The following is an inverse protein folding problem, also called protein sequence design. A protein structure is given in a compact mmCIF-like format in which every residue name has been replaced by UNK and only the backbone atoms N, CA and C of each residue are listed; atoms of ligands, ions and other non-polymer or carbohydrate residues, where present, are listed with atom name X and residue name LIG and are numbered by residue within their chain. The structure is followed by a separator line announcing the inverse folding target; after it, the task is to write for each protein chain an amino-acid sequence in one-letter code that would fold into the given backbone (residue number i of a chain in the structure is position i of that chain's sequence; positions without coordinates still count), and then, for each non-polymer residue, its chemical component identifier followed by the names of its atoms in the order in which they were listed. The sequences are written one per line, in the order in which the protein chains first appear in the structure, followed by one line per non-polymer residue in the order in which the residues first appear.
data_IF_771021474172
#
_entry.id   IF_771021474172
#
_cell.length_a   1.000
_cell.length_b   1.000
_cell.length_c   1.000
_cell.angle_alpha   90.00
_cell.angle_beta   90.00
_cell.angle_gamma   90.00
#
_symmetry.space_group_name_H-M   'P 1'
#
loop_
_entity.id
_entity.type
_entity.pdbx_description
1 polymer ?
#
# COMPACT_ATOMS: atom_id res chain seq x y z
N UNK A 1 3.51 0.86 47.41
CA UNK A 1 3.46 1.03 46.00
C UNK A 1 4.10 0.06 45.25
N UNK A 2 2.90 -0.31 44.69
CA UNK A 2 3.12 -1.74 43.87
C UNK A 2 3.20 -0.67 42.34
N UNK A 3 4.81 -1.51 42.08
CA UNK A 3 4.52 -0.99 40.52
C UNK A 3 4.69 -1.70 39.51
N UNK A 4 3.43 -1.37 38.64
CA UNK A 4 2.58 -2.72 37.70
C UNK A 4 3.90 -2.10 36.18
N UNK A 5 4.33 -3.27 35.83
CA UNK A 5 5.24 -3.15 34.81
C UNK A 5 3.76 -3.27 33.67
N UNK A 6 3.91 -2.85 33.26
CA UNK A 6 3.29 -2.80 32.14
C UNK A 6 3.85 -3.57 30.61
N UNK A 7 3.01 -4.71 30.09
CA UNK A 7 3.94 -5.78 29.37
C UNK A 7 4.40 -5.27 28.42
N UNK A 8 5.62 -5.19 27.98
CA UNK A 8 6.28 -5.19 26.88
C UNK A 8 6.01 -6.04 25.63
N UNK A 9 4.84 -5.17 24.52
CA UNK A 9 4.43 -5.84 23.39
C UNK A 9 5.36 -5.80 22.45
N UNK A 10 6.20 -7.12 22.65
CA UNK A 10 7.09 -7.49 21.41
C UNK A 10 6.47 -7.64 20.41
N UNK A 11 7.27 -6.52 19.62
CA UNK A 11 6.69 -7.09 18.04
C UNK A 11 7.30 -7.86 16.83
N UNK A 12 6.21 -8.83 17.30
CA UNK A 12 6.68 -10.19 16.81
C UNK A 12 6.62 -10.27 15.87
N UNK A 13 7.49 -10.23 14.46
CA UNK A 13 7.84 -10.47 13.02
C UNK A 13 6.81 -11.58 12.78
N UNK A 14 5.62 -11.69 11.97
CA UNK A 14 4.52 -12.13 11.44
C UNK A 14 5.32 -13.79 10.69
N UNK A 15 4.29 -14.80 10.71
CA UNK A 15 4.98 -16.05 10.45
C UNK A 15 4.11 -15.58 8.59
N UNK A 16 5.03 -16.47 7.52
CA UNK A 16 4.64 -16.70 6.17
C UNK A 16 3.34 -16.94 6.46
N UNK A 17 2.68 -17.68 6.82
CA UNK A 17 1.02 -18.03 6.94
C UNK A 17 0.27 -16.84 7.36
N UNK A 18 0.74 -15.96 7.96
CA UNK A 18 -0.34 -14.92 8.75
C UNK A 18 0.18 -13.55 7.37
N UNK A 19 1.29 -13.60 6.46
CA UNK A 19 1.52 -12.88 5.67
C UNK A 19 0.63 -13.19 4.61
N UNK A 20 0.76 -14.41 4.13
CA UNK A 20 -0.42 -15.23 3.11
C UNK A 20 -1.68 -15.24 3.22
N UNK A 21 -2.55 -15.22 4.66
CA UNK A 21 -3.56 -14.97 5.03
C UNK A 21 -4.16 -13.39 5.10
N UNK A 22 -3.16 -12.04 5.17
CA UNK A 22 -3.04 -11.29 5.16
C UNK A 22 -3.93 -10.42 3.56
N UNK A 23 -4.80 -9.75 3.84
CA UNK A 23 -5.95 -9.16 3.24
C UNK A 23 -5.41 -8.64 2.20
N UNK A 24 -4.53 -7.92 2.68
CA UNK A 24 -3.46 -6.88 1.31
C UNK A 24 -2.74 -8.11 0.49
N UNK A 25 -2.23 -8.62 1.15
CA UNK A 25 -1.24 -9.41 0.35
C UNK A 25 -2.07 -10.55 -1.08
N UNK A 26 -3.31 -10.76 -0.27
CA UNK A 26 -4.17 -11.33 -1.12
C UNK A 26 -4.93 -10.64 -2.33
N UNK A 27 -4.65 -9.44 -2.02
CA UNK A 27 -5.32 -8.55 -2.87
C UNK A 27 -3.76 -8.14 -3.90
N UNK A 28 -3.14 -8.13 -3.63
CA UNK A 28 -1.78 -8.11 -4.55
C UNK A 28 -1.23 -9.02 -5.27
N UNK A 29 -1.70 -10.14 -4.86
CA UNK A 29 -1.59 -11.29 -5.99
C UNK A 29 -2.33 -11.19 -6.64
N UNK A 30 -3.30 -10.83 -6.55
CA UNK A 30 -4.99 -10.85 -7.58
C UNK A 30 -4.60 -9.94 -9.12
N UNK A 31 -3.78 -8.86 -8.03
CA UNK A 31 -3.94 -7.15 -9.29
C UNK A 31 -2.37 -7.00 -9.31
N UNK A 32 -1.10 -7.04 -8.90
CA UNK A 32 -0.59 -6.35 -8.52
C UNK A 32 0.88 -6.29 -8.11
N UNK A 33 1.03 -7.93 -7.41
CA UNK A 33 2.39 -8.05 -6.55
C UNK A 33 3.17 -8.35 -7.91
N UNK A 34 4.35 -8.39 -7.70
CA UNK A 34 5.52 -8.24 -8.47
C UNK A 34 5.73 -9.94 -8.67
N UNK A 35 6.16 -10.58 -8.30
CA UNK A 35 6.03 -12.30 -8.08
C UNK A 35 4.80 -13.46 -8.52
N UNK A 36 3.68 -12.60 -9.08
CA UNK A 36 2.64 -12.99 -9.64
C UNK A 36 2.87 -12.68 -11.10
N UNK A 37 2.32 -13.53 -11.99
CA UNK A 37 2.35 -13.28 -14.05
C UNK A 37 1.83 -12.36 -14.10
N UNK A 38 1.59 -11.06 -14.53
CA UNK A 38 0.94 -10.16 -15.23
C UNK A 38 -0.05 -10.68 -15.81
N UNK A 39 -0.20 -11.90 -16.84
CA UNK A 39 -1.03 -12.54 -17.57
C UNK A 39 -2.37 -13.00 -16.76
N UNK A 40 -1.98 -13.29 -15.05
CA UNK A 40 -3.12 -13.87 -14.38
C UNK A 40 -3.75 -12.70 -13.54
N UNK A 41 -3.35 -11.61 -13.34
CA UNK A 41 -3.71 -10.86 -12.91
C UNK A 41 -5.62 -10.11 -13.51
N UNK A 42 -5.83 -10.13 -12.39
CA UNK A 42 -7.96 -9.56 -12.17
C UNK A 42 -7.24 -7.99 -13.16
N UNK A 43 -8.36 -7.30 -13.99
CA UNK A 43 -8.35 -6.60 -14.65
C UNK A 43 -8.51 -5.18 -13.35
N UNK A 44 -7.89 -4.07 -13.68
CA UNK A 44 -7.80 -2.98 -13.08
C UNK A 44 -9.32 -2.63 -12.21
N UNK A 45 -9.20 -2.32 -11.35
CA UNK A 45 -10.96 -2.03 -10.15
C UNK A 45 -10.60 -0.68 -9.49
N UNK A 46 -10.92 0.30 -9.81
CA UNK A 46 -10.98 1.58 -8.46
C UNK A 46 -11.48 1.24 -7.42
N UNK A 47 -12.38 -0.25 -6.95
CA UNK A 47 -13.06 0.12 -5.96
C UNK A 47 -11.88 -1.02 -4.99
N UNK A 48 -10.84 -1.46 -5.76
CA UNK A 48 -10.05 -2.02 -4.88
C UNK A 48 -9.15 -1.19 -4.10
N UNK A 49 -8.90 0.64 -5.05
CA UNK A 49 -8.07 1.50 -4.20
C UNK A 49 -8.93 2.32 -2.95
N UNK A 50 -10.69 2.18 -3.15
CA UNK A 50 -11.35 2.95 -2.20
C UNK A 50 -11.20 1.69 -1.26
N UNK A 51 -11.58 0.52 -0.91
CA UNK A 51 -11.64 -0.48 -0.21
C UNK A 51 -10.50 -0.19 0.55
N UNK A 52 -8.84 -0.63 0.23
CA UNK A 52 -7.71 -0.42 0.52
C UNK A 52 -7.79 0.90 1.59
N UNK A 53 -8.01 2.30 1.25
CA UNK A 53 -8.25 3.29 1.59
C UNK A 53 -8.88 3.51 2.73
N UNK A 54 -10.48 3.00 2.82
CA UNK A 54 -10.90 3.03 3.69
C UNK A 54 -10.98 1.93 4.78
N UNK A 55 -10.45 0.68 4.51
CA UNK A 55 -10.56 -0.35 5.56
C UNK A 55 -9.11 -0.57 5.98
N UNK A 56 -7.84 -1.02 5.32
CA UNK A 56 -6.83 -0.79 5.44
C UNK A 56 -5.61 0.30 5.96
N UNK A 57 -6.21 1.34 5.91
CA UNK A 57 -5.22 2.74 5.67
C UNK A 57 -6.31 2.96 6.74
N UNK A 58 -7.05 3.60 6.82
CA UNK A 58 -7.32 4.96 7.47
C UNK A 58 -9.06 3.97 8.80
N UNK A 59 -8.76 3.04 8.86
CA UNK A 59 -9.87 2.16 9.59
C UNK A 59 -8.93 1.60 10.29
N UNK A 60 -7.62 1.23 10.38
CA UNK A 60 -6.38 0.78 11.08
C UNK A 60 -6.12 2.19 11.60
N UNK A 61 -6.14 3.29 11.52
CA UNK A 61 -5.44 4.66 12.57
C UNK A 61 -4.26 4.83 11.20
N UNK A 62 -3.91 4.43 10.18
CA UNK A 62 -2.87 4.76 9.51
C UNK A 62 -1.67 3.93 10.06
N UNK A 63 -1.56 2.84 10.38
CA UNK A 63 -1.17 1.68 11.21
C UNK A 63 0.34 1.57 9.99
N UNK A 64 1.53 1.63 10.80
CA UNK A 64 2.18 1.66 9.55
C UNK A 64 2.61 -0.11 9.46
N UNK A 65 2.14 -0.79 10.03
CA UNK A 65 2.54 -2.20 9.46
C UNK A 65 1.48 -2.02 8.47
N UNK A 66 0.27 -1.82 8.46
CA UNK A 66 -0.78 -1.74 6.63
C UNK A 66 0.57 -1.44 5.83
N UNK A 67 0.70 0.08 5.71
CA UNK A 67 1.43 0.87 5.02
C UNK A 67 2.38 0.48 4.50
N UNK A 68 3.37 -0.72 5.11
CA UNK A 68 4.48 -1.17 4.77
C UNK A 68 4.43 -2.39 4.36
N UNK A 69 3.22 -3.20 4.25
CA UNK A 69 2.57 -4.09 3.68
C UNK A 69 2.70 -3.69 2.43
N UNK A 70 1.57 -2.59 2.09
CA UNK A 70 1.63 -2.11 0.98
C UNK A 70 2.58 -2.10 -0.47
N UNK A 71 3.29 -0.76 0.86
CA UNK A 71 4.34 -0.63 -0.15
C UNK A 71 5.86 -1.70 -0.58
N UNK A 72 5.80 -3.14 0.32
CA UNK A 72 6.57 -4.26 0.10
C UNK A 72 6.12 -4.63 -1.12
N UNK A 73 4.88 -4.91 -1.43
CA UNK A 73 3.77 -5.63 -2.37
C UNK A 73 3.66 -4.34 -3.51
N UNK A 74 4.46 -3.42 -3.69
CA UNK A 74 4.27 -2.28 -4.87
C UNK A 74 3.34 -1.50 -5.35
N UNK A 75 2.55 -1.27 -4.14
CA UNK A 75 1.55 -0.58 -4.67
C UNK A 75 0.99 0.63 -5.51
N UNK A 76 2.22 1.38 -5.03
CA UNK A 76 2.52 2.68 -6.17
C UNK A 76 2.81 2.18 -7.19
N UNK A 77 3.92 1.56 -7.57
CA UNK A 77 4.52 1.17 -8.67
C UNK A 77 3.67 0.52 -9.55
N UNK A 78 3.02 -0.33 -9.39
CA UNK A 78 1.97 -1.83 -10.17
C UNK A 78 1.09 -1.29 -9.80
N UNK A 79 0.31 -0.71 -9.15
CA UNK A 79 -1.81 -0.22 -9.30
C UNK A 79 -2.20 1.00 -9.13
N UNK A 80 -1.52 2.12 -8.07
CA UNK A 80 -1.45 3.25 -7.89
C UNK A 80 -1.45 3.97 -9.17
N UNK A 81 -0.38 4.21 -9.62
CA UNK A 81 0.19 5.36 -10.59
C UNK A 81 0.23 4.79 -11.28
N UNK A 82 0.04 3.60 -12.57
CA UNK A 82 -0.54 3.43 -14.09
C UNK A 82 -1.99 3.25 -13.87
N UNK A 83 -2.46 3.56 -13.22
CA UNK A 83 -3.89 3.84 -13.38
C UNK A 83 -4.65 4.71 -12.34
N UNK A 84 -3.57 6.16 -12.32
CA UNK A 84 -4.08 7.51 -12.15
C UNK A 84 -4.56 8.34 -12.70
N UNK A 85 -5.42 8.83 -12.94
CA UNK A 85 -6.19 9.61 -13.93
C UNK A 85 -6.69 11.30 -13.29
N UNK A 86 -5.91 11.96 -13.13
CA UNK A 86 -5.92 13.52 -12.42
C UNK A 86 -6.98 13.71 -12.37
N UNK A 87 -7.85 13.90 -14.09
CA UNK A 87 -9.06 14.45 -14.17
C UNK A 87 -10.21 14.02 -13.40
N UNK A 88 -10.24 12.52 -13.36
CA UNK A 88 -10.79 11.42 -12.38
C UNK A 88 -10.74 11.11 -10.75
N UNK A 89 -9.60 11.48 -10.29
CA UNK A 89 -9.09 11.08 -9.25
C UNK A 89 -9.99 11.39 -8.19
N UNK A 90 -10.00 9.68 -7.50
CA UNK A 90 -10.99 10.51 -6.12
C UNK A 90 -9.42 10.41 -4.85
N UNK A 91 -10.86 10.98 -3.82
CA UNK A 91 -9.59 11.17 -2.88
C UNK A 91 -8.91 9.77 -2.21
N UNK A 92 -9.74 8.86 -2.25
CA UNK A 92 -8.82 7.48 -1.87
C UNK A 92 -7.47 7.13 -2.73
N UNK A 93 -7.64 7.37 -3.76
CA UNK A 93 -6.53 6.96 -4.69
C UNK A 93 -5.33 8.42 -4.61
N UNK A 94 -5.79 9.32 -4.57
CA UNK A 94 -4.43 10.73 -4.41
C UNK A 94 -3.69 10.80 -2.88
N UNK A 95 -4.88 10.36 -2.03
CA UNK A 95 -4.21 9.88 -0.30
C UNK A 95 -3.24 8.91 -0.22
N UNK A 96 -3.65 7.96 -1.22
CA UNK A 96 -2.98 6.59 -1.08
C UNK A 96 -1.29 6.69 -2.15
N UNK A 97 -1.53 7.59 -3.37
CA UNK A 97 -0.31 8.12 -3.57
C UNK A 97 0.52 8.66 -2.50
N UNK A 98 0.03 9.70 -1.79
CA UNK A 98 0.94 10.61 -0.92
C UNK A 98 1.30 9.53 0.10
N UNK A 99 0.37 8.64 1.02
CA UNK A 99 1.22 7.70 1.95
C UNK A 99 2.16 7.35 1.23
N UNK A 100 1.88 6.68 -0.15
CA UNK A 100 3.33 5.65 -0.18
C UNK A 100 4.40 6.41 -0.52
N UNK A 101 4.47 7.57 -1.27
CA UNK A 101 5.20 8.86 -0.91
C UNK A 101 6.15 8.93 -0.19
N UNK A 102 5.12 9.44 1.03
CA UNK A 102 5.46 9.65 2.33
C UNK A 102 6.55 8.33 2.89
N UNK A 103 5.94 7.21 2.86
CA UNK A 103 6.73 5.78 3.24
C UNK A 103 8.10 5.76 2.99
N UNK A 104 8.07 6.21 1.11
CA UNK A 104 9.45 5.52 0.72
C UNK A 104 10.14 7.19 1.36
N UNK A 105 9.85 8.56 1.30
CA UNK A 105 10.97 9.32 2.06
C UNK A 105 11.37 8.87 3.50
N UNK A 106 10.02 8.30 4.21
CA UNK A 106 10.47 7.63 5.86
C UNK A 106 11.63 6.63 5.89
N UNK A 107 11.47 5.43 4.55
CA UNK A 107 12.60 4.51 3.84
C UNK A 107 14.16 4.80 3.42
N UNK A 108 13.63 6.20 3.22
CA UNK A 108 14.79 6.79 2.24
C UNK A 108 15.17 6.02 1.03
N UNK A 109 14.01 5.51 0.27
CA UNK A 109 14.06 4.94 -0.98
C UNK A 109 13.77 6.00 -1.87
N UNK A 110 14.01 5.74 -3.31
CA UNK A 110 14.06 6.73 -3.94
C UNK A 110 12.66 7.20 -4.60
N UNK A 111 11.82 8.02 -3.92
CA UNK A 111 10.21 7.94 -4.26
C UNK A 111 10.06 7.95 -6.02
N UNK A 112 10.40 9.02 -6.70
CA UNK A 112 10.38 9.37 -7.83
C UNK A 112 10.45 8.88 -9.08
N UNK A 113 11.38 7.75 -8.86
CA UNK A 113 11.54 6.55 -9.93
C UNK A 113 10.30 6.04 -10.22
N UNK A 114 9.11 5.78 -8.86
CA UNK A 114 7.91 5.15 -9.21
C UNK A 114 7.20 6.56 -10.50
N UNK A 115 6.90 7.43 -10.36
CA UNK A 115 6.48 8.40 -11.23
C UNK A 115 6.91 8.52 -12.43
N UNK A 116 8.01 8.37 -12.74
CA UNK A 116 8.78 8.73 -14.27
C UNK A 116 7.96 7.85 -15.22
N UNK A 117 7.25 6.30 -14.76
CA UNK A 117 7.05 5.68 -15.82
C UNK A 117 5.60 6.15 -16.06
N UNK A 118 5.01 7.58 -15.69
CA UNK A 118 3.44 7.87 -16.29
C UNK A 118 4.03 9.39 -15.79
N UNK A 119 4.67 10.32 -16.39
CA UNK A 119 4.74 11.37 -16.15
C UNK A 119 3.44 12.52 -16.64
N UNK A 120 2.90 12.14 -17.51
CA UNK A 120 1.88 13.40 -18.01
C UNK A 120 0.56 13.71 -16.75
N UNK A 121 0.72 12.82 -15.64
CA UNK A 121 -0.42 12.70 -14.66
C UNK A 121 0.11 13.45 -13.76
N UNK A 122 1.43 14.03 -13.45
CA UNK A 122 1.92 14.71 -12.20
C UNK A 122 1.71 16.02 -12.52
N UNK A 123 1.31 16.78 -13.39
CA UNK A 123 1.34 18.44 -13.85
C UNK A 123 -0.27 18.58 -13.71
N UNK A 124 -1.25 17.59 -13.30
CA UNK A 124 -2.46 17.97 -13.36
C UNK A 124 -3.24 19.08 -12.53
#
# INVERSE_FOLDING_TARGET
MTDSKQPVVLNVAPTIDQINADRITQLASKYWAPNVNPNEYLPYNPQVVENIYNEEIYKSNFSVRRIMILEFSQYLENYLWPNYVSSNATFAHTMSIVIMLNEKFRERVAPWQALKNHPDEFDG
#
